data_IF_616248199616
#
_entry.id   IF_616248199616
#
_cell.length_a   1.000
_cell.length_b   1.000
_cell.length_c   1.000
_cell.angle_alpha   90.00
_cell.angle_beta   90.00
_cell.angle_gamma   90.00
#
_symmetry.space_group_name_H-M   'P 1'
#
loop_
_entity.id
_entity.type
_entity.pdbx_description
1 polymer ?
#
# COMPACT_ATOMS: atom_id res chain seq x y z
N UNK A 1 -1.11 -3.86 19.93
CA UNK A 1 -0.72 -1.85 19.33
C UNK A 1 -2.04 -1.42 18.02
N UNK A 2 -2.42 -0.19 18.49
CA UNK A 2 -2.97 0.31 17.27
C UNK A 2 -2.07 0.81 16.07
N UNK A 3 -2.43 0.17 15.11
CA UNK A 3 -0.98 0.66 13.80
C UNK A 3 -0.65 1.88 13.73
N UNK A 4 0.35 2.86 13.99
CA UNK A 4 1.00 4.08 13.24
C UNK A 4 1.76 3.90 11.97
N UNK A 5 1.93 5.05 11.85
CA UNK A 5 2.68 5.51 10.56
C UNK A 5 2.61 4.73 9.41
N UNK A 6 3.71 4.03 8.56
CA UNK A 6 3.56 2.76 8.11
C UNK A 6 2.76 1.99 8.15
N UNK A 7 2.87 1.26 8.86
CA UNK A 7 1.62 0.11 9.12
C UNK A 7 0.47 0.60 9.14
N UNK A 8 0.02 1.51 9.41
CA UNK A 8 -1.35 1.97 9.87
C UNK A 8 -1.69 2.54 8.10
N UNK A 9 -0.68 2.96 7.32
CA UNK A 9 -1.38 3.37 5.80
C UNK A 9 -1.26 1.67 4.89
N UNK A 10 -0.67 0.82 5.32
CA UNK A 10 -0.69 -0.37 4.63
C UNK A 10 -1.93 -1.00 5.02
N UNK A 11 -2.47 -1.42 6.52
CA UNK A 11 -3.36 -1.50 6.98
C UNK A 11 -5.04 -1.30 6.42
N UNK A 12 -4.98 0.09 6.58
CA UNK A 12 -5.94 0.76 5.97
C UNK A 12 -6.08 0.80 4.07
N UNK A 13 -5.07 1.09 3.67
CA UNK A 13 -5.07 0.24 2.03
C UNK A 13 -5.69 -0.98 1.96
N UNK A 14 -5.42 -1.76 2.86
CA UNK A 14 -5.93 -3.56 3.12
C UNK A 14 -7.43 -3.35 3.26
N UNK A 15 -7.95 -2.69 4.33
CA UNK A 15 -9.15 -2.53 4.39
C UNK A 15 -9.93 -1.76 3.35
N UNK A 16 -9.51 -0.91 2.58
CA UNK A 16 -10.47 -0.19 1.56
C UNK A 16 -10.39 -1.59 -0.02
N UNK A 17 -9.82 -2.04 0.24
CA UNK A 17 -9.31 -3.25 -1.34
C UNK A 17 -9.72 -4.38 -0.76
N UNK A 18 -10.16 -4.75 0.43
CA UNK A 18 -10.72 -6.26 0.69
C UNK A 18 -12.35 -5.99 0.13
N UNK A 19 -12.90 -5.18 0.15
CA UNK A 19 -14.25 -5.18 -0.76
C UNK A 19 -14.18 -5.56 -1.60
N UNK A 20 -13.05 -5.01 -2.53
CA UNK A 20 -12.82 -5.20 -4.18
C UNK A 20 -12.88 -6.38 -4.37
N UNK A 21 -12.35 -7.31 -3.68
CA UNK A 21 -12.15 -8.57 -3.78
C UNK A 21 -13.08 -9.52 -3.99
N UNK A 22 -14.52 -9.34 -3.60
CA UNK A 22 -15.65 -9.54 -3.79
C UNK A 22 -16.66 -9.20 -4.70
N UNK A 23 -16.13 -8.17 -5.66
CA UNK A 23 -16.49 -7.34 -6.91
C UNK A 23 -16.92 -8.43 -8.07
N UNK A 24 -17.67 -7.63 -8.92
CA UNK A 24 -17.82 -8.23 -10.17
C UNK A 24 -17.36 -7.92 -11.37
N UNK A 25 -16.20 -7.89 -12.28
CA UNK A 25 -14.94 -8.55 -12.20
C UNK A 25 -14.39 -8.44 -10.23
N UNK A 26 -14.25 -9.45 -10.26
CA UNK A 26 -13.10 -9.22 -8.47
C UNK A 26 -11.92 -8.62 -8.99
N UNK A 27 -11.24 -7.75 -8.19
CA UNK A 27 -10.33 -7.46 -7.59
C UNK A 27 -9.02 -8.33 -6.86
N UNK A 28 -8.06 -8.71 -7.90
CA UNK A 28 -7.60 -9.43 -7.20
C UNK A 28 -6.11 -9.04 -7.13
N UNK A 29 -5.39 -8.81 -5.65
CA UNK A 29 -3.76 -7.51 -5.11
C UNK A 29 -3.04 -8.51 -5.72
N UNK A 30 -2.31 -8.12 -6.86
CA UNK A 30 -0.80 -8.86 -7.01
C UNK A 30 0.10 -7.92 -6.34
N UNK A 31 0.27 -7.17 -5.80
CA UNK A 31 1.11 -6.06 -4.78
C UNK A 31 1.04 -4.91 -4.06
N UNK A 32 0.84 -4.74 -2.75
CA UNK A 32 0.81 -3.18 -2.14
C UNK A 32 1.95 -3.32 -1.07
N UNK A 33 2.39 -2.61 -1.31
CA UNK A 33 3.63 -2.05 -0.58
C UNK A 33 3.76 -0.43 -0.27
N UNK A 34 4.72 -0.18 1.17
CA UNK A 34 4.97 1.28 1.06
C UNK A 34 7.12 0.59 0.51
N UNK A 35 7.52 1.45 0.10
CA UNK A 35 9.23 1.13 -0.22
C UNK A 35 9.58 2.16 -0.55
N UNK A 36 10.86 2.33 -0.48
CA UNK A 36 11.97 3.52 -0.51
C UNK A 36 11.91 3.72 -1.62
N UNK A 37 11.72 5.02 -2.42
CA UNK A 37 12.10 5.41 -3.38
C UNK A 37 13.62 5.53 -4.25
N UNK A 38 14.56 5.12 -3.77
CA UNK A 38 15.99 5.04 -3.91
C UNK A 38 16.44 3.78 -4.22
N UNK A 39 15.39 2.75 -4.09
CA UNK A 39 15.94 1.46 -4.06
C UNK A 39 14.53 0.27 -4.11
N UNK A 40 13.53 0.84 -4.03
CA UNK A 40 12.57 0.44 -4.59
C UNK A 40 11.87 -1.24 -3.04
N UNK A 41 12.89 -0.68 -2.27
CA UNK A 41 12.65 -1.98 -0.96
C UNK A 41 11.60 -1.38 -0.11
N UNK A 42 10.98 -2.59 0.99
CA UNK A 42 10.38 -2.29 1.24
C UNK A 42 10.89 -1.94 2.74
N UNK A 43 9.69 -0.38 3.06
CA UNK A 43 10.23 0.58 4.51
C UNK A 43 10.04 -0.52 5.83
N UNK A 44 10.61 -0.61 6.43
CA UNK A 44 9.60 -1.06 7.82
C UNK A 44 8.58 -0.26 8.38
N UNK A 45 7.51 -0.84 9.26
CA UNK A 45 6.67 -0.37 9.82
C UNK A 45 6.70 0.84 11.06
N UNK A 46 7.50 1.19 11.15
CA UNK A 46 8.06 2.15 11.80
C UNK A 46 9.05 3.88 11.01
N UNK A 47 8.92 3.58 9.84
CA UNK A 47 9.13 4.68 8.92
C UNK A 47 9.48 5.81 8.82
N UNK A 48 10.15 6.57 8.65
CA UNK A 48 10.22 7.87 8.80
C UNK A 48 10.86 8.41 7.92
N UNK A 49 10.27 9.54 7.23
CA UNK A 49 10.98 10.15 5.68
C UNK A 49 9.89 9.95 4.20
N UNK A 50 10.59 9.69 3.12
CA UNK A 50 9.97 9.69 2.27
C UNK A 50 9.69 8.03 1.79
N UNK A 51 8.39 7.94 1.25
CA UNK A 51 8.18 6.26 1.22
C UNK A 51 7.21 6.40 -0.15
N UNK A 52 6.91 5.45 -1.00
CA UNK A 52 5.66 5.09 -2.26
C UNK A 52 4.92 4.24 -1.65
N UNK A 53 3.67 4.46 -1.81
CA UNK A 53 2.53 3.18 -1.23
C UNK A 53 2.40 3.18 -3.05
N UNK A 54 2.85 1.78 -3.16
CA UNK A 54 3.00 1.58 -4.88
C UNK A 54 1.48 0.06 -4.28
N UNK A 55 0.74 -0.03 -6.12
CA UNK A 55 -0.37 -0.91 -5.51
C UNK A 55 -0.37 -1.33 -7.39
N UNK A 56 -0.40 -2.88 -7.11
CA UNK A 56 -0.81 -3.15 -8.81
C UNK A 56 -1.99 -4.56 -8.33
N UNK A 57 -2.62 -4.92 -9.04
CA UNK A 57 -3.65 -5.22 -8.98
C UNK A 57 -4.22 -6.05 -10.51
N UNK A 58 -5.62 -7.27 -10.44
CA UNK A 58 -6.44 -7.20 -11.49
C UNK A 58 -7.65 -6.83 -11.25
N UNK A 59 -7.99 -6.36 -12.67
CA UNK A 59 -9.77 -6.58 -12.52
C UNK A 59 -9.93 -6.97 -13.85
N UNK A 60 -10.90 -8.63 -13.40
CA UNK A 60 -10.69 -9.15 -14.71
C UNK A 60 -9.46 -9.80 -15.43
N UNK A 61 -9.43 -9.73 -16.60
CA UNK A 61 -7.78 -9.63 -17.18
C UNK A 61 -7.39 -8.59 -17.69
N UNK A 62 -7.67 -7.30 -16.84
CA UNK A 62 -6.61 -6.24 -16.67
C UNK A 62 -5.53 -6.07 -15.95
N UNK A 63 -4.69 -5.78 -16.04
CA UNK A 63 -3.64 -5.33 -15.00
C UNK A 63 -3.63 -3.88 -14.70
N UNK A 64 -3.76 -3.36 -13.43
CA UNK A 64 -3.66 -1.98 -12.99
C UNK A 64 -2.82 -1.58 -12.09
N UNK A 65 -2.01 -0.70 -12.17
CA UNK A 65 -0.97 -0.13 -11.27
C UNK A 65 -1.31 1.07 -10.53
N UNK A 66 -0.77 1.64 -9.61
CA UNK A 66 -0.73 2.62 -9.26
C UNK A 66 -0.11 3.00 -8.02
N UNK A 67 0.57 4.50 -7.95
CA UNK A 67 1.90 4.93 -7.14
C UNK A 67 1.43 6.25 -6.49
N UNK A 68 1.60 6.31 -4.63
CA UNK A 68 1.25 7.67 -4.20
C UNK A 68 2.25 8.01 -3.65
N UNK A 69 3.12 9.04 -3.39
CA UNK A 69 3.96 8.92 -2.33
C UNK A 69 3.81 9.68 -1.33
N UNK A 70 4.24 9.33 -0.34
CA UNK A 70 3.93 9.84 1.11
C UNK A 70 5.09 9.94 2.05
N UNK A 71 5.05 11.08 2.77
CA UNK A 71 5.68 11.59 3.39
C UNK A 71 5.40 11.10 4.91
N UNK A 72 6.39 10.67 6.06
CA UNK A 72 5.90 9.95 7.37
C UNK A 72 6.79 11.19 8.18
N UNK A 73 6.41 11.63 9.21
CA UNK A 73 6.74 12.23 10.27
C UNK A 73 7.71 11.37 11.18
N UNK A 74 8.03 11.67 12.31
CA UNK A 74 8.65 11.41 13.26
C UNK A 74 7.09 11.04 14.42
N UNK A 75 7.65 9.72 14.99
CA UNK A 75 6.57 8.90 16.03
C UNK A 75 6.76 10.17 17.03
N UNK A 76 5.37 11.02 16.98
CA UNK A 76 4.84 11.73 18.49
C UNK A 76 5.22 11.03 19.88
#
# INVERSE_FOLDING_TARGET
ARPCGADAVRAAARAVLMPAARAVPPLTLDYLALVDPADFTEVPDDHTGEAILAVAARVGGTRLIDNIPLTFGAPQ
#
